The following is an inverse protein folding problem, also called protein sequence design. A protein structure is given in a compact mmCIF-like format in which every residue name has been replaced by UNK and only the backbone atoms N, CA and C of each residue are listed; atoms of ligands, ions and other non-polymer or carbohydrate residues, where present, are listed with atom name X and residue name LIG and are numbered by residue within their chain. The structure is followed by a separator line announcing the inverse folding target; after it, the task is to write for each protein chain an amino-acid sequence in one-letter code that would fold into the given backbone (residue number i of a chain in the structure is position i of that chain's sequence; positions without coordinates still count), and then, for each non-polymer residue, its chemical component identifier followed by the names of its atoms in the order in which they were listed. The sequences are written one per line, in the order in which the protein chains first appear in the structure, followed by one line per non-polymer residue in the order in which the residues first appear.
data_IF_037531286343
#
_entry.id   IF_037531286343
#
_cell.length_a   1.000
_cell.length_b   1.000
_cell.length_c   1.000
_cell.angle_alpha   90.00
_cell.angle_beta   90.00
_cell.angle_gamma   90.00
#
_symmetry.space_group_name_H-M   'P 1'
#
loop_
_entity.id
_entity.type
_entity.pdbx_description
1 polymer ?
2 polymer ?
3 water ?
#
# COMPACT_ATOMS: atom_id res chain seq x y z
N UNK A 3 23.77 -5.76 -13.79
CA UNK A 3 23.28 -6.31 -15.06
C UNK A 3 21.84 -5.86 -15.37
N UNK A 4 21.66 -5.32 -16.57
CA UNK A 4 20.40 -4.65 -16.91
C UNK A 4 19.23 -5.63 -16.91
N UNK A 5 19.38 -6.80 -17.54
CA UNK A 5 18.30 -7.79 -17.60
C UNK A 5 17.85 -8.21 -16.20
N UNK A 6 18.80 -8.45 -15.31
CA UNK A 6 18.47 -8.85 -13.94
C UNK A 6 17.69 -7.75 -13.23
N UNK A 7 18.18 -6.51 -13.32
CA UNK A 7 17.50 -5.39 -12.68
C UNK A 7 16.08 -5.25 -13.19
N UNK A 8 15.90 -5.37 -14.51
CA UNK A 8 14.56 -5.25 -15.10
C UNK A 8 13.66 -6.36 -14.57
N UNK A 9 14.18 -7.59 -14.55
CA UNK A 9 13.43 -8.73 -14.01
C UNK A 9 13.09 -8.54 -12.54
N UNK A 10 14.05 -8.04 -11.74
CA UNK A 10 13.76 -7.74 -10.33
C UNK A 10 12.65 -6.70 -10.22
N UNK A 11 12.69 -5.67 -11.06
CA UNK A 11 11.68 -4.62 -11.00
C UNK A 11 10.29 -5.18 -11.32
N UNK A 12 10.22 -6.11 -12.28
CA UNK A 12 8.94 -6.73 -12.60
C UNK A 12 8.39 -7.53 -11.42
N UNK A 13 9.29 -8.21 -10.69
CA UNK A 13 8.89 -8.97 -9.50
C UNK A 13 8.40 -8.04 -8.41
N UNK A 14 9.16 -6.97 -8.15
CA UNK A 14 8.75 -5.98 -7.16
C UNK A 14 7.38 -5.40 -7.48
N UNK A 15 7.10 -5.14 -8.76
CA UNK A 15 5.78 -4.62 -9.12
C UNK A 15 4.67 -5.59 -8.75
N UNK A 16 4.85 -6.89 -9.05
CA UNK A 16 3.86 -7.89 -8.65
C UNK A 16 3.72 -7.97 -7.14
N UNK A 17 4.83 -7.92 -6.41
CA UNK A 17 4.79 -7.88 -4.94
C UNK A 17 4.26 -6.57 -4.39
N UNK A 18 4.03 -5.58 -5.26
CA UNK A 18 3.63 -4.23 -4.84
C UNK A 18 4.65 -3.62 -3.87
N UNK A 19 5.93 -3.84 -4.16
CA UNK A 19 7.02 -3.20 -3.44
C UNK A 19 7.62 -2.14 -4.35
N UNK A 20 7.00 -0.96 -4.35
CA UNK A 20 7.32 0.06 -5.34
C UNK A 20 8.63 0.78 -5.01
N UNK A 21 9.02 0.86 -3.74
CA UNK A 21 10.36 1.36 -3.42
C UNK A 21 11.44 0.48 -4.05
N UNK A 22 11.28 -0.85 -3.92
CA UNK A 22 12.21 -1.79 -4.54
C UNK A 22 12.22 -1.60 -6.05
N UNK A 23 11.04 -1.47 -6.64
CA UNK A 23 10.93 -1.37 -8.09
C UNK A 23 11.56 -0.08 -8.58
N UNK A 24 11.35 1.03 -7.85
CA UNK A 24 11.96 2.30 -8.23
C UNK A 24 13.48 2.25 -8.11
N UNK A 25 13.99 1.57 -7.06
CA UNK A 25 15.44 1.49 -6.91
C UNK A 25 16.08 0.70 -8.04
N UNK A 26 15.41 -0.35 -8.52
CA UNK A 26 15.96 -1.10 -9.65
C UNK A 26 15.99 -0.25 -10.91
N UNK A 27 14.86 0.39 -11.23
CA UNK A 27 14.77 1.18 -12.46
C UNK A 27 15.68 2.40 -12.40
N UNK A 28 15.88 2.97 -11.21
CA UNK A 28 16.85 4.05 -11.07
C UNK A 28 18.26 3.57 -11.41
N UNK A 29 18.64 2.39 -10.92
CA UNK A 29 19.95 1.81 -11.25
C UNK A 29 20.08 1.56 -12.75
N UNK A 30 19.03 1.02 -13.39
CA UNK A 30 19.06 0.89 -14.84
C UNK A 30 19.32 2.24 -15.50
N UNK A 31 18.57 3.27 -15.09
CA UNK A 31 18.71 4.59 -15.70
C UNK A 31 20.14 5.13 -15.54
N UNK A 32 20.72 4.93 -14.35
CA UNK A 32 22.04 5.48 -14.06
C UNK A 32 23.15 4.82 -14.86
N UNK A 33 22.87 3.72 -15.57
CA UNK A 33 23.88 3.12 -16.44
C UNK A 33 24.12 3.89 -17.72
N UNK A 34 23.23 4.81 -18.10
CA UNK A 34 23.54 5.75 -19.16
C UNK A 34 23.09 5.36 -20.55
N UNK A 35 22.55 4.17 -20.73
CA UNK A 35 22.01 3.76 -22.02
C UNK A 35 20.54 4.17 -22.11
N UNK A 36 20.10 4.51 -23.32
CA UNK A 36 18.68 4.76 -23.54
C UNK A 36 17.85 3.56 -23.10
N UNK A 37 16.67 3.85 -22.57
CA UNK A 37 15.77 2.82 -22.07
C UNK A 37 14.85 2.36 -23.18
N UNK A 38 14.53 1.07 -23.17
CA UNK A 38 13.49 0.54 -24.04
C UNK A 38 12.12 1.03 -23.57
N UNK A 39 11.10 0.74 -24.41
CA UNK A 39 9.72 0.99 -24.03
C UNK A 39 9.37 0.31 -22.71
N UNK A 40 9.84 -0.92 -22.53
CA UNK A 40 9.52 -1.66 -21.31
C UNK A 40 10.11 -0.99 -20.08
N UNK A 41 11.41 -0.68 -20.13
CA UNK A 41 12.07 -0.06 -18.98
C UNK A 41 11.50 1.32 -18.69
N UNK A 42 11.17 2.07 -19.74
CA UNK A 42 10.49 3.35 -19.58
C UNK A 42 9.20 3.19 -18.79
N UNK A 43 8.37 2.21 -19.18
CA UNK A 43 7.11 1.99 -18.47
C UNK A 43 7.34 1.56 -17.04
N UNK A 44 8.35 0.73 -16.80
CA UNK A 44 8.61 0.28 -15.44
C UNK A 44 9.07 1.43 -14.55
N UNK A 45 9.98 2.27 -15.06
CA UNK A 45 10.44 3.43 -14.30
C UNK A 45 9.29 4.36 -13.97
N UNK A 46 8.40 4.59 -14.94
CA UNK A 46 7.30 5.52 -14.72
C UNK A 46 6.28 4.95 -13.75
N UNK A 47 5.96 3.66 -13.88
CA UNK A 47 5.01 3.05 -12.96
C UNK A 47 5.59 3.00 -11.53
N UNK A 48 6.89 2.76 -11.42
CA UNK A 48 7.52 2.69 -10.09
C UNK A 48 7.41 4.03 -9.37
N UNK A 49 7.87 5.10 -10.01
CA UNK A 49 7.86 6.37 -9.32
C UNK A 49 6.46 6.93 -9.17
N UNK A 50 5.54 6.60 -10.09
CA UNK A 50 4.18 7.10 -9.92
C UNK A 50 3.57 6.56 -8.62
N UNK A 51 3.88 5.31 -8.26
CA UNK A 51 3.37 4.72 -7.03
C UNK A 51 4.09 5.26 -5.80
N UNK A 52 5.42 5.42 -5.87
CA UNK A 52 6.15 5.99 -4.75
C UNK A 52 5.70 7.42 -4.45
N UNK A 53 5.49 8.22 -5.50
CA UNK A 53 5.04 9.59 -5.26
C UNK A 53 3.55 9.61 -4.96
N UNK A 54 2.78 8.68 -5.54
CA UNK A 54 1.34 8.70 -5.34
C UNK A 54 0.95 8.47 -3.89
N UNK A 55 1.71 7.62 -3.19
CA UNK A 55 1.44 7.38 -1.77
C UNK A 55 1.55 8.65 -0.96
N UNK A 56 2.58 9.48 -1.24
CA UNK A 56 2.76 10.74 -0.52
C UNK A 56 1.70 11.75 -0.91
N UNK A 57 1.38 11.84 -2.20
CA UNK A 57 0.32 12.76 -2.63
C UNK A 57 -0.99 12.43 -1.91
N UNK A 58 -1.38 11.15 -1.90
CA UNK A 58 -2.56 10.73 -1.17
C UNK A 58 -2.46 11.09 0.32
N UNK A 59 -1.36 10.71 0.98
CA UNK A 59 -1.18 11.05 2.39
C UNK A 59 -1.23 12.57 2.61
N UNK A 60 -0.60 13.33 1.72
CA UNK A 60 -0.59 14.78 1.88
C UNK A 60 -2.02 15.33 1.85
N UNK A 61 -2.84 14.86 0.92
CA UNK A 61 -4.21 15.37 0.83
C UNK A 61 -4.98 15.09 2.11
N UNK A 62 -4.87 13.85 2.63
CA UNK A 62 -5.59 13.46 3.84
C UNK A 62 -5.17 14.31 5.03
N UNK A 63 -3.85 14.45 5.23
CA UNK A 63 -3.40 15.19 6.41
C UNK A 63 -3.68 16.68 6.25
N UNK A 64 -3.47 17.22 5.05
CA UNK A 64 -3.80 18.63 4.82
C UNK A 64 -5.29 18.88 5.04
N UNK A 65 -6.13 17.91 4.69
CA UNK A 65 -7.56 18.03 4.94
C UNK A 65 -7.89 17.98 6.43
N UNK A 66 -7.15 17.15 7.18
CA UNK A 66 -7.36 17.09 8.63
C UNK A 66 -6.90 18.39 9.28
N UNK A 67 -5.74 18.90 8.85
CA UNK A 67 -5.23 20.15 9.39
C UNK A 67 -6.20 21.31 9.18
N UNK A 68 -6.92 21.31 8.06
CA UNK A 68 -7.85 22.40 7.78
C UNK A 68 -9.17 22.26 8.55
N UNK A 69 -9.56 21.04 8.88
CA UNK A 69 -10.81 20.80 9.59
C UNK A 69 -10.66 20.79 11.10
N UNK A 70 -9.50 21.19 11.62
CA UNK A 70 -9.31 21.32 13.06
C UNK A 70 -8.91 22.75 13.39
N UNK A 72 -9.49 25.48 15.08
CA UNK A 72 -10.19 24.85 16.20
C UNK A 72 -9.28 24.40 17.33
N UNK A 73 -9.06 23.09 17.42
CA UNK A 73 -8.22 22.48 18.44
C UNK A 73 -6.75 22.72 18.08
N UNK A 74 -6.12 23.70 18.74
CA UNK A 74 -4.84 24.21 18.26
C UNK A 74 -3.73 23.18 18.34
N UNK A 75 -3.69 22.36 19.40
CA UNK A 75 -2.60 21.42 19.55
C UNK A 75 -2.65 20.33 18.48
N UNK A 76 -3.84 19.75 18.27
CA UNK A 76 -3.99 18.77 17.20
C UNK A 76 -3.69 19.38 15.84
N UNK A 77 -4.12 20.63 15.61
CA UNK A 77 -3.89 21.27 14.31
C UNK A 77 -2.41 21.50 14.07
N UNK A 78 -1.66 21.88 15.10
CA UNK A 78 -0.21 21.97 14.96
C UNK A 78 0.38 20.62 14.57
N UNK A 79 -0.10 19.53 15.18
CA UNK A 79 0.51 18.24 14.90
C UNK A 79 0.23 17.81 13.47
N UNK A 80 -0.96 18.10 12.96
CA UNK A 80 -1.25 17.76 11.56
C UNK A 80 -0.40 18.60 10.62
N UNK A 81 -0.23 19.89 10.93
CA UNK A 81 0.65 20.75 10.15
C UNK A 81 2.07 20.19 10.07
N UNK A 82 2.65 19.83 11.23
CA UNK A 82 4.02 19.31 11.24
C UNK A 82 4.13 17.99 10.46
N UNK A 83 3.11 17.15 10.54
CA UNK A 83 3.15 15.87 9.82
C UNK A 83 3.00 16.09 8.31
N UNK A 84 2.06 16.96 7.94
CA UNK A 84 1.94 17.37 6.54
C UNK A 84 3.26 17.93 6.01
N UNK A 85 3.95 18.74 6.82
CA UNK A 85 5.25 19.25 6.41
C UNK A 85 6.26 18.13 6.18
N UNK A 86 6.28 17.14 7.08
CA UNK A 86 7.14 15.98 6.89
C UNK A 86 6.82 15.25 5.59
N UNK A 87 5.54 14.98 5.35
CA UNK A 87 5.12 14.32 4.12
C UNK A 87 5.52 15.15 2.92
N UNK A 88 5.41 16.47 3.02
CA UNK A 88 5.80 17.36 1.94
C UNK A 88 7.29 17.22 1.60
N UNK A 89 8.12 17.03 2.64
CA UNK A 89 9.55 16.91 2.40
C UNK A 89 9.86 15.62 1.63
N UNK A 90 9.22 14.52 2.01
CA UNK A 90 9.38 13.29 1.23
C UNK A 90 8.93 13.49 -0.22
N UNK A 91 7.77 14.14 -0.41
CA UNK A 91 7.25 14.33 -1.76
C UNK A 91 8.24 15.11 -2.62
N UNK A 92 8.74 16.22 -2.08
CA UNK A 92 9.71 17.05 -2.80
C UNK A 92 10.98 16.27 -3.10
N UNK A 93 11.45 15.44 -2.15
CA UNK A 93 12.64 14.65 -2.39
C UNK A 93 12.42 13.63 -3.51
N UNK A 94 11.25 13.00 -3.56
CA UNK A 94 10.96 12.07 -4.65
C UNK A 94 10.92 12.81 -5.99
N UNK A 95 10.19 13.93 -6.04
CA UNK A 95 10.09 14.68 -7.29
C UNK A 95 11.47 15.12 -7.76
N UNK A 96 12.28 15.66 -6.84
CA UNK A 96 13.62 16.11 -7.20
C UNK A 96 14.50 14.95 -7.70
N UNK A 97 14.33 13.76 -7.12
CA UNK A 97 15.00 12.56 -7.61
C UNK A 97 14.64 12.26 -9.06
N UNK A 98 13.34 12.10 -9.34
CA UNK A 98 12.86 11.89 -10.70
C UNK A 98 13.36 12.98 -11.64
N UNK A 99 13.18 14.24 -11.24
CA UNK A 99 13.54 15.33 -12.15
C UNK A 99 15.05 15.36 -12.42
N UNK A 100 15.87 14.95 -11.45
CA UNK A 100 17.30 14.83 -11.68
C UNK A 100 17.61 13.76 -12.71
N UNK A 101 17.00 12.57 -12.55
CA UNK A 101 17.18 11.53 -13.56
C UNK A 101 16.77 12.02 -14.94
N UNK A 102 15.64 12.72 -15.04
CA UNK A 102 15.19 13.22 -16.34
C UNK A 102 16.20 14.21 -16.92
N UNK A 103 16.79 15.05 -16.08
CA UNK A 103 17.71 16.08 -16.54
C UNK A 103 19.08 15.51 -16.86
N UNK A 104 19.55 14.56 -16.05
CA UNK A 104 20.93 14.14 -16.21
C UNK A 104 21.09 13.04 -17.25
N UNK A 105 20.13 12.11 -17.33
CA UNK A 105 20.24 10.97 -18.24
C UNK A 105 19.19 10.95 -19.34
N UNK A 106 17.91 11.07 -19.00
CA UNK A 106 16.89 10.59 -19.91
C UNK A 106 16.63 11.57 -21.05
N UNK A 107 16.41 12.84 -20.73
CA UNK A 107 16.09 13.82 -21.78
C UNK A 107 17.28 14.06 -22.70
N UNK A 108 18.48 14.40 -22.20
CA UNK A 108 19.61 14.61 -23.13
C UNK A 108 19.99 13.38 -23.94
N UNK A 109 19.61 12.18 -23.51
CA UNK A 109 19.92 10.95 -24.23
C UNK A 109 18.79 10.49 -25.14
N UNK A 110 17.59 11.05 -25.01
CA UNK A 110 16.46 10.59 -25.82
C UNK A 110 16.74 10.90 -27.29
N UNK A 111 17.01 9.85 -28.08
CA UNK A 111 17.25 10.03 -29.51
C UNK A 111 15.98 9.95 -30.34
N UNK A 112 14.86 9.58 -29.74
CA UNK A 112 13.63 9.29 -30.48
C UNK A 112 12.50 10.23 -30.06
N UNK A 113 11.69 10.64 -31.03
CA UNK A 113 10.58 11.54 -30.74
C UNK A 113 9.69 10.98 -29.62
N UNK A 114 9.32 9.69 -29.71
CA UNK A 114 8.46 9.08 -28.70
C UNK A 114 9.04 9.19 -27.30
N UNK A 115 10.34 8.95 -27.15
CA UNK A 115 10.99 9.03 -25.84
C UNK A 115 11.05 10.46 -25.34
N UNK A 116 11.35 11.42 -26.21
CA UNK A 116 11.35 12.82 -25.81
C UNK A 116 9.99 13.22 -25.24
N UNK A 117 8.92 12.89 -25.96
CA UNK A 117 7.57 13.21 -25.48
C UNK A 117 7.32 12.55 -24.12
N UNK A 118 7.67 11.26 -24.00
CA UNK A 118 7.47 10.55 -22.74
C UNK A 118 8.18 11.25 -21.59
N UNK A 119 9.48 11.56 -21.77
CA UNK A 119 10.25 12.14 -20.68
C UNK A 119 9.82 13.57 -20.38
N UNK A 120 9.44 14.34 -21.42
CA UNK A 120 9.00 15.71 -21.21
C UNK A 120 7.64 15.73 -20.52
N UNK A 121 6.74 14.82 -20.91
CA UNK A 121 5.51 14.61 -20.16
C UNK A 121 5.82 14.30 -18.70
N UNK A 122 6.75 13.36 -18.45
CA UNK A 122 7.07 13.02 -17.07
C UNK A 122 7.64 14.23 -16.33
N UNK A 123 8.47 15.02 -17.00
CA UNK A 123 8.98 16.25 -16.40
C UNK A 123 7.83 17.20 -16.05
N UNK A 124 6.84 17.32 -16.93
CA UNK A 124 5.67 18.12 -16.62
C UNK A 124 4.92 17.59 -15.40
N UNK A 125 4.71 16.27 -15.35
CA UNK A 125 4.00 15.65 -14.23
C UNK A 125 4.67 15.96 -12.89
N UNK A 126 5.98 15.78 -12.80
CA UNK A 126 6.61 15.88 -11.50
C UNK A 126 6.75 17.33 -11.03
N UNK A 127 6.83 18.29 -11.97
CA UNK A 127 6.70 19.69 -11.55
C UNK A 127 5.25 20.00 -11.15
N UNK A 128 4.27 19.39 -11.82
CA UNK A 128 2.88 19.60 -11.39
C UNK A 128 2.65 19.07 -9.97
N UNK A 129 3.22 17.89 -9.62
CA UNK A 129 3.13 17.41 -8.25
C UNK A 129 3.78 18.40 -7.27
N UNK A 130 4.92 18.97 -7.65
CA UNK A 130 5.54 20.01 -6.83
C UNK A 130 4.63 21.23 -6.72
N UNK A 131 3.96 21.59 -7.82
CA UNK A 131 3.07 22.75 -7.78
C UNK A 131 1.87 22.51 -6.87
N UNK A 132 1.43 21.26 -6.74
CA UNK A 132 0.31 20.94 -5.86
C UNK A 132 0.55 21.37 -4.42
N UNK A 133 1.81 21.37 -3.98
CA UNK A 133 2.14 21.65 -2.59
C UNK A 133 3.02 22.90 -2.44
N UNK A 134 3.29 23.60 -3.53
CA UNK A 134 4.21 24.74 -3.43
C UNK A 134 3.46 25.99 -2.98
N UNK A 135 4.21 26.99 -2.53
CA UNK A 135 3.62 28.15 -1.87
C UNK A 135 3.61 29.44 -2.71
N UNK A 136 4.73 30.15 -2.74
CA UNK A 136 4.67 31.56 -3.10
C UNK A 136 5.35 31.95 -4.40
N UNK A 137 6.43 32.72 -4.30
CA UNK A 137 7.29 32.92 -5.46
C UNK A 137 7.84 31.59 -5.96
N UNK A 138 7.98 30.62 -5.07
CA UNK A 138 8.39 29.27 -5.47
C UNK A 138 7.39 28.64 -6.42
N UNK A 139 6.09 28.76 -6.10
CA UNK A 139 5.08 28.10 -6.92
C UNK A 139 5.14 28.59 -8.36
N UNK A 140 5.32 29.89 -8.56
CA UNK A 140 5.29 30.46 -9.92
C UNK A 140 6.36 29.84 -10.81
N UNK A 141 7.60 29.77 -10.32
CA UNK A 141 8.66 29.14 -11.12
C UNK A 141 8.38 27.68 -11.41
N UNK A 142 7.83 26.96 -10.42
CA UNK A 142 7.50 25.54 -10.60
C UNK A 142 6.40 25.37 -11.65
N UNK A 143 5.33 26.15 -11.52
CA UNK A 143 4.23 26.09 -12.48
C UNK A 143 4.73 26.42 -13.87
N UNK A 144 5.65 27.38 -13.98
CA UNK A 144 6.21 27.71 -15.28
C UNK A 144 7.02 26.54 -15.86
N UNK A 145 7.73 25.80 -15.02
CA UNK A 145 8.51 24.66 -15.48
C UNK A 145 7.60 23.53 -15.96
N UNK A 146 6.50 23.29 -15.26
CA UNK A 146 5.57 22.24 -15.67
C UNK A 146 4.97 22.56 -17.04
N UNK A 147 4.53 23.81 -17.23
CA UNK A 147 3.89 24.19 -18.49
C UNK A 147 4.87 24.12 -19.65
N UNK A 148 6.12 24.57 -19.44
CA UNK A 148 7.10 24.54 -20.53
C UNK A 148 7.38 23.12 -20.99
N UNK A 149 7.47 22.18 -20.06
CA UNK A 149 7.71 20.79 -20.40
C UNK A 149 6.52 20.20 -21.13
N UNK A 150 5.32 20.37 -20.57
CA UNK A 150 4.11 19.89 -21.25
C UNK A 150 3.96 20.50 -22.64
N UNK A 151 4.25 21.81 -22.79
CA UNK A 151 4.06 22.46 -24.08
C UNK A 151 5.04 21.93 -25.12
N UNK A 152 6.30 21.75 -24.75
CA UNK A 152 7.26 21.15 -25.69
C UNK A 152 6.86 19.71 -26.04
N UNK A 153 6.49 18.90 -25.04
CA UNK A 153 6.01 17.55 -25.33
C UNK A 153 4.83 17.60 -26.30
N UNK A 154 3.91 18.53 -26.06
CA UNK A 154 2.70 18.66 -26.87
C UNK A 154 3.06 18.96 -28.33
N UNK A 155 4.02 19.86 -28.55
CA UNK A 155 4.36 20.26 -29.91
C UNK A 155 5.01 19.10 -30.66
N UNK A 156 5.92 18.38 -30.00
CA UNK A 156 6.58 17.25 -30.65
C UNK A 156 5.58 16.15 -30.96
N UNK A 157 4.69 15.82 -30.02
CA UNK A 157 3.73 14.76 -30.26
C UNK A 157 2.79 15.10 -31.43
N UNK A 158 2.39 16.36 -31.55
CA UNK A 158 1.55 16.73 -32.68
C UNK A 158 2.30 16.64 -34.02
N UNK A 159 3.61 16.91 -34.04
CA UNK A 159 4.33 16.82 -35.30
C UNK A 159 4.60 15.37 -35.69
N UNK A 160 4.90 14.51 -34.72
CA UNK A 160 5.56 13.23 -34.99
C UNK A 160 4.65 12.02 -34.81
N UNK A 161 3.66 12.07 -33.92
CA UNK A 161 2.89 10.91 -33.52
C UNK A 161 1.48 10.97 -34.09
N UNK A 162 0.88 9.80 -34.37
CA UNK A 162 -0.51 9.80 -34.81
C UNK A 162 -1.42 10.16 -33.63
N UNK A 163 -2.59 10.74 -33.90
CA UNK A 163 -3.47 11.17 -32.80
C UNK A 163 -3.93 10.04 -31.88
N UNK A 164 -3.84 8.78 -32.31
CA UNK A 164 -4.26 7.67 -31.46
C UNK A 164 -3.12 7.11 -30.61
N UNK A 165 -1.91 7.60 -30.79
CA UNK A 165 -0.77 7.09 -30.03
C UNK A 165 -1.00 7.24 -28.53
N UNK A 166 -0.86 6.18 -27.74
CA UNK A 166 -1.13 6.29 -26.30
C UNK A 166 -0.30 7.34 -25.61
N UNK A 167 0.94 7.60 -26.04
CA UNK A 167 1.74 8.63 -25.37
C UNK A 167 1.15 10.00 -25.66
N UNK A 168 0.80 10.26 -26.92
CA UNK A 168 0.20 11.53 -27.28
C UNK A 168 -1.13 11.75 -26.55
N UNK A 169 -1.96 10.70 -26.46
CA UNK A 169 -3.23 10.83 -25.74
C UNK A 169 -3.01 11.01 -24.23
N UNK A 170 -2.05 10.28 -23.66
CA UNK A 170 -1.79 10.44 -22.25
C UNK A 170 -1.26 11.81 -21.91
N UNK A 171 -0.45 12.39 -22.81
CA UNK A 171 0.04 13.75 -22.62
C UNK A 171 -1.11 14.76 -22.60
N UNK A 172 -2.02 14.65 -23.59
CA UNK A 172 -3.20 15.53 -23.60
C UNK A 172 -3.99 15.40 -22.31
N UNK A 173 -4.18 14.17 -21.83
CA UNK A 173 -4.93 13.95 -20.59
C UNK A 173 -4.32 14.72 -19.42
N UNK A 174 -3.02 14.55 -19.20
CA UNK A 174 -2.33 15.19 -18.07
C UNK A 174 -2.13 16.68 -18.29
N UNK A 175 -1.91 17.12 -19.54
CA UNK A 175 -1.85 18.56 -19.81
C UNK A 175 -3.18 19.23 -19.49
N UNK A 176 -4.30 18.59 -19.89
CA UNK A 176 -5.61 19.15 -19.54
C UNK A 176 -5.80 19.17 -18.02
N UNK A 177 -5.36 18.13 -17.30
CA UNK A 177 -5.47 18.17 -15.85
C UNK A 177 -4.67 19.34 -15.28
N UNK A 178 -3.47 19.57 -15.82
CA UNK A 178 -2.68 20.73 -15.39
C UNK A 178 -3.47 22.03 -15.58
N UNK A 179 -4.08 22.22 -16.76
CA UNK A 179 -4.85 23.44 -16.95
C UNK A 179 -6.00 23.53 -15.97
N UNK A 180 -6.65 22.39 -15.68
CA UNK A 180 -7.81 22.40 -14.81
C UNK A 180 -7.43 22.69 -13.37
N UNK A 181 -6.53 21.90 -12.79
CA UNK A 181 -6.31 22.11 -11.36
C UNK A 181 -5.13 23.01 -11.03
N UNK A 182 -4.13 23.14 -11.90
CA UNK A 182 -3.04 24.06 -11.58
C UNK A 182 -3.34 25.47 -12.05
N UNK A 183 -3.87 25.64 -13.26
CA UNK A 183 -4.12 26.98 -13.78
C UNK A 183 -5.58 27.39 -13.67
N UNK A 184 -6.41 26.61 -12.99
CA UNK A 184 -7.83 26.90 -12.77
C UNK A 184 -8.50 27.39 -14.06
N UNK A 185 -8.35 26.59 -15.11
CA UNK A 185 -8.78 26.95 -16.46
C UNK A 185 -9.57 25.80 -17.05
N UNK A 186 -10.81 25.59 -16.60
CA UNK A 186 -11.57 24.42 -17.11
C UNK A 186 -11.91 24.52 -18.58
N UNK A 187 -12.11 25.73 -19.13
CA UNK A 187 -12.49 25.79 -20.54
C UNK A 187 -11.33 25.40 -21.45
N UNK A 188 -10.12 25.83 -21.10
CA UNK A 188 -8.93 25.36 -21.81
C UNK A 188 -8.70 23.87 -21.58
N UNK A 189 -8.95 23.39 -20.35
CA UNK A 189 -8.77 21.96 -20.07
C UNK A 189 -9.74 21.14 -20.90
N UNK A 190 -11.01 21.55 -20.95
CA UNK A 190 -12.00 20.83 -21.73
C UNK A 190 -11.67 20.88 -23.21
N UNK A 191 -11.20 22.03 -23.69
CA UNK A 191 -10.87 22.16 -25.10
C UNK A 191 -9.72 21.24 -25.49
N UNK A 192 -8.68 21.17 -24.65
CA UNK A 192 -7.58 20.26 -24.91
C UNK A 192 -8.06 18.81 -24.93
N UNK A 193 -8.80 18.40 -23.90
CA UNK A 193 -9.27 17.02 -23.82
C UNK A 193 -10.23 16.69 -24.96
N UNK A 194 -11.12 17.63 -25.33
CA UNK A 194 -12.08 17.36 -26.39
C UNK A 194 -11.40 17.29 -27.76
N UNK A 195 -10.45 18.19 -28.03
CA UNK A 195 -9.74 18.14 -29.30
C UNK A 195 -8.96 16.83 -29.44
N UNK A 196 -8.25 16.44 -28.37
CA UNK A 196 -7.50 15.16 -28.40
C UNK A 196 -8.42 13.98 -28.69
N UNK A 197 -9.56 13.90 -27.99
CA UNK A 197 -10.53 12.84 -28.26
C UNK A 197 -11.01 12.88 -29.71
N UNK A 198 -11.38 14.06 -30.21
CA UNK A 198 -11.95 14.15 -31.55
C UNK A 198 -10.91 13.85 -32.63
N UNK A 199 -9.65 14.23 -32.42
CA UNK A 199 -8.62 13.90 -33.41
C UNK A 199 -8.30 12.41 -33.42
N UNK A 200 -8.39 11.75 -32.27
CA UNK A 200 -8.18 10.29 -32.25
C UNK A 200 -9.34 9.58 -32.92
N UNK A 201 -10.57 10.05 -32.68
CA UNK A 201 -11.74 9.35 -33.20
C UNK A 201 -11.94 9.64 -34.68
N UNK A 202 -11.28 10.64 -35.23
CA UNK A 202 -11.27 10.88 -36.66
C UNK A 202 -10.22 10.06 -37.39
N UNK A 203 -9.37 9.33 -36.65
CA UNK A 203 -8.24 8.61 -37.24
C UNK A 203 -8.10 7.23 -36.62
N UNK A 204 -9.22 6.52 -36.42
CA UNK A 204 -9.13 5.22 -35.76
C UNK A 204 -8.27 4.23 -36.53
N UNK A 205 -8.08 4.44 -37.84
CA UNK A 205 -7.29 3.50 -38.63
C UNK A 205 -5.83 3.45 -38.20
N UNK A 206 -5.32 4.50 -37.53
CA UNK A 206 -3.94 4.50 -37.05
C UNK A 206 -3.77 3.74 -35.75
N UNK A 207 -4.82 3.10 -35.24
CA UNK A 207 -4.67 2.24 -34.07
C UNK A 207 -3.83 1.03 -34.43
N UNK A 208 -2.92 0.67 -33.56
CA UNK A 208 -2.09 -0.52 -33.74
C UNK A 208 -2.58 -1.63 -32.83
N UNK A 209 -2.51 -2.87 -33.33
CA UNK A 209 -2.97 -4.02 -32.56
C UNK A 209 -2.26 -4.11 -31.21
N UNK A 210 -1.01 -3.68 -31.14
CA UNK A 210 -0.26 -3.78 -29.89
C UNK A 210 -0.74 -2.75 -28.86
N UNK A 211 -1.35 -1.65 -29.31
CA UNK A 211 -1.60 -0.51 -28.44
C UNK A 211 -3.05 -0.09 -28.35
N UNK A 212 -3.96 -0.72 -29.10
CA UNK A 212 -5.31 -0.18 -29.20
C UNK A 212 -6.03 -0.19 -27.86
N UNK A 213 -5.74 -1.15 -26.99
CA UNK A 213 -6.40 -1.20 -25.69
C UNK A 213 -5.98 -0.02 -24.82
N UNK A 214 -4.69 0.33 -24.81
CA UNK A 214 -4.24 1.53 -24.11
C UNK A 214 -4.89 2.78 -24.70
N UNK A 215 -4.89 2.88 -26.03
CA UNK A 215 -5.43 4.06 -26.69
C UNK A 215 -6.90 4.27 -26.36
N UNK A 216 -7.73 3.25 -26.59
CA UNK A 216 -9.16 3.40 -26.35
C UNK A 216 -9.47 3.60 -24.87
N UNK A 217 -8.60 3.11 -23.98
CA UNK A 217 -8.78 3.40 -22.56
C UNK A 217 -8.52 4.87 -22.25
N UNK A 218 -7.44 5.44 -22.80
CA UNK A 218 -7.15 6.84 -22.53
C UNK A 218 -8.19 7.75 -23.18
N UNK A 219 -8.71 7.38 -24.36
CA UNK A 219 -9.80 8.16 -24.94
C UNK A 219 -11.00 8.19 -24.00
N UNK A 220 -11.32 7.05 -23.36
CA UNK A 220 -12.41 7.03 -22.38
C UNK A 220 -12.10 7.93 -21.19
N UNK A 221 -10.85 7.94 -20.73
CA UNK A 221 -10.47 8.81 -19.60
C UNK A 221 -10.59 10.29 -19.98
N UNK A 222 -10.18 10.65 -21.20
CA UNK A 222 -10.33 12.04 -21.65
C UNK A 222 -11.79 12.47 -21.61
N UNK A 223 -12.69 11.62 -22.14
CA UNK A 223 -14.09 11.99 -22.15
C UNK A 223 -14.70 11.97 -20.75
N UNK A 224 -14.22 11.10 -19.87
CA UNK A 224 -14.65 11.15 -18.47
C UNK A 224 -14.38 12.54 -17.88
N UNK A 225 -13.13 13.01 -18.00
CA UNK A 225 -12.77 14.34 -17.49
C UNK A 225 -13.63 15.41 -18.12
N UNK A 226 -13.74 15.40 -19.45
CA UNK A 226 -14.68 16.25 -20.15
C UNK A 226 -16.05 16.22 -19.51
N UNK A 227 -16.54 15.01 -19.25
CA UNK A 227 -17.86 14.82 -18.64
C UNK A 227 -17.91 15.43 -17.24
N UNK A 228 -16.89 15.16 -16.41
CA UNK A 228 -16.92 15.66 -15.04
C UNK A 228 -16.79 17.19 -15.00
N UNK A 229 -15.94 17.77 -15.84
CA UNK A 229 -15.65 19.20 -15.74
C UNK A 229 -16.79 20.07 -16.26
N UNK A 230 -17.42 19.68 -17.37
CA UNK A 230 -18.52 20.45 -17.92
C UNK A 230 -19.85 20.21 -17.23
N UNK A 231 -19.86 19.47 -16.13
CA UNK A 231 -21.07 19.35 -15.33
C UNK A 231 -20.83 19.87 -13.91
N UNK B 2 8.67 10.48 23.04
CA UNK B 2 8.26 11.79 23.55
C UNK B 2 7.14 11.66 24.58
N UNK B 3 6.19 12.59 24.52
CA UNK B 3 5.00 12.53 25.36
C UNK B 3 3.97 11.59 24.74
N UNK B 4 3.35 10.76 25.58
CA UNK B 4 2.56 9.63 25.08
C UNK B 4 1.34 10.12 24.30
N UNK B 5 0.69 11.18 24.76
CA UNK B 5 -0.50 11.67 24.07
C UNK B 5 -0.15 12.17 22.68
N UNK B 6 0.98 12.85 22.53
CA UNK B 6 1.43 13.26 21.20
C UNK B 6 1.67 12.03 20.32
N UNK B 7 2.37 11.02 20.85
CA UNK B 7 2.67 9.83 20.06
C UNK B 7 1.38 9.17 19.57
N UNK B 8 0.37 9.07 20.45
CA UNK B 8 -0.90 8.46 20.08
C UNK B 8 -1.59 9.28 18.99
N UNK B 9 -1.62 10.61 19.16
CA UNK B 9 -2.18 11.47 18.13
C UNK B 9 -1.42 11.34 16.81
N UNK B 10 -0.09 11.29 16.85
CA UNK B 10 0.68 11.00 15.63
C UNK B 10 0.27 9.66 15.02
N UNK B 11 0.11 8.63 15.86
CA UNK B 11 -0.28 7.32 15.35
C UNK B 11 -1.64 7.39 14.64
N UNK B 12 -2.59 8.12 15.22
CA UNK B 12 -3.91 8.25 14.59
C UNK B 12 -3.83 8.99 13.26
N UNK B 13 -2.98 10.03 13.18
CA UNK B 13 -2.75 10.72 11.91
C UNK B 13 -2.13 9.79 10.89
N UNK B 14 -1.10 9.03 11.30
CA UNK B 14 -0.47 8.10 10.36
C UNK B 14 -1.47 7.07 9.84
N UNK B 15 -2.39 6.62 10.70
CA UNK B 15 -3.38 5.65 10.25
C UNK B 15 -4.26 6.25 9.15
N UNK B 16 -4.74 7.48 9.34
CA UNK B 16 -5.56 8.13 8.30
C UNK B 16 -4.78 8.26 6.99
N UNK B 17 -3.49 8.61 7.09
CA UNK B 17 -2.61 8.78 5.93
C UNK B 17 -2.17 7.44 5.34
N UNK B 18 -2.57 6.32 5.95
CA UNK B 18 -2.12 4.98 5.58
C UNK B 18 -0.60 4.87 5.55
N UNK B 19 0.04 5.47 6.53
CA UNK B 19 1.48 5.32 6.73
C UNK B 19 1.66 4.42 7.95
N UNK B 20 1.56 3.12 7.71
CA UNK B 20 1.53 2.17 8.82
C UNK B 20 2.89 1.96 9.45
N UNK B 21 3.98 2.17 8.72
CA UNK B 21 5.29 2.15 9.35
C UNK B 21 5.42 3.25 10.40
N UNK B 22 4.98 4.47 10.07
CA UNK B 22 4.95 5.55 11.05
C UNK B 22 4.07 5.17 12.24
N UNK B 23 2.87 4.65 11.94
CA UNK B 23 1.91 4.31 12.98
C UNK B 23 2.47 3.28 13.96
N UNK B 24 3.17 2.26 13.43
CA UNK B 24 3.77 1.21 14.26
C UNK B 24 4.93 1.75 15.08
N UNK B 25 5.77 2.59 14.47
CA UNK B 25 6.85 3.25 15.21
C UNK B 25 6.31 4.04 16.40
N UNK B 26 5.24 4.82 16.17
CA UNK B 26 4.64 5.59 17.28
C UNK B 26 4.12 4.68 18.39
N UNK B 27 3.37 3.64 18.02
CA UNK B 27 2.76 2.79 19.03
C UNK B 27 3.80 1.93 19.74
N UNK B 28 4.89 1.57 19.04
CA UNK B 28 5.98 0.86 19.70
C UNK B 28 6.66 1.73 20.76
N UNK B 29 6.84 3.03 20.47
CA UNK B 29 7.37 3.93 21.49
C UNK B 29 6.43 4.05 22.68
N UNK B 30 5.12 4.20 22.42
CA UNK B 30 4.16 4.24 23.52
C UNK B 30 4.31 3.00 24.39
N UNK B 31 4.39 1.83 23.74
CA UNK B 31 4.49 0.57 24.48
C UNK B 31 5.75 0.51 25.33
N UNK B 32 6.88 0.98 24.80
CA UNK B 32 8.15 0.88 25.49
C UNK B 32 8.24 1.78 26.72
N UNK B 33 7.32 2.73 26.89
CA UNK B 33 7.30 3.52 28.12
C UNK B 33 6.87 2.71 29.34
N UNK B 34 6.26 1.54 29.13
CA UNK B 34 6.06 0.60 30.22
C UNK B 34 4.72 0.63 30.91
N UNK B 35 3.83 1.55 30.54
CA UNK B 35 2.53 1.64 31.18
C UNK B 35 1.52 0.84 30.39
N UNK B 36 0.54 0.27 31.11
CA UNK B 36 -0.47 -0.55 30.46
C UNK B 36 -1.24 0.27 29.43
N UNK B 37 -1.43 -0.30 28.24
CA UNK B 37 -2.14 0.37 27.17
C UNK B 37 -3.63 0.38 27.43
N UNK B 38 -4.25 1.52 27.18
CA UNK B 38 -5.70 1.60 27.09
C UNK B 38 -6.19 0.77 25.90
N UNK B 39 -7.49 0.49 25.90
CA UNK B 39 -8.11 -0.24 24.79
C UNK B 39 -7.84 0.44 23.45
N UNK B 40 -7.95 1.77 23.39
CA UNK B 40 -7.70 2.48 22.14
C UNK B 40 -6.25 2.33 21.70
N UNK B 41 -5.30 2.44 22.63
CA UNK B 41 -3.89 2.28 22.31
C UNK B 41 -3.58 0.85 21.85
N UNK B 42 -4.13 -0.13 22.58
CA UNK B 42 -4.05 -1.52 22.17
C UNK B 42 -4.48 -1.71 20.72
N UNK B 43 -5.65 -1.19 20.36
CA UNK B 43 -6.16 -1.36 18.99
C UNK B 43 -5.25 -0.69 17.98
N UNK B 44 -4.72 0.49 18.31
CA UNK B 44 -3.82 1.19 17.39
C UNK B 44 -2.57 0.37 17.14
N UNK B 45 -1.95 -0.14 18.21
CA UNK B 45 -0.77 -0.99 18.06
C UNK B 45 -1.06 -2.19 17.18
N UNK B 46 -2.18 -2.86 17.45
CA UNK B 46 -2.53 -4.07 16.73
C UNK B 46 -2.76 -3.78 15.25
N UNK B 47 -3.46 -2.67 14.95
CA UNK B 47 -3.75 -2.30 13.57
C UNK B 47 -2.46 -1.98 12.82
N UNK B 48 -1.58 -1.18 13.44
CA UNK B 48 -0.33 -0.81 12.79
C UNK B 48 0.48 -2.05 12.40
N UNK B 49 0.75 -2.94 13.37
CA UNK B 49 1.59 -4.09 13.06
C UNK B 49 0.88 -5.10 12.16
N UNK B 50 -0.43 -5.22 12.29
CA UNK B 50 -1.18 -6.04 11.34
C UNK B 50 -0.95 -5.57 9.90
N UNK B 51 -0.93 -4.26 9.68
CA UNK B 51 -0.71 -3.75 8.33
C UNK B 51 0.75 -3.88 7.91
N UNK B 52 1.68 -3.61 8.84
CA UNK B 52 3.11 -3.69 8.51
C UNK B 52 3.48 -5.13 8.13
N UNK B 53 3.08 -6.10 8.97
CA UNK B 53 3.37 -7.50 8.65
C UNK B 53 2.48 -8.00 7.51
N UNK B 54 1.28 -7.45 7.36
CA UNK B 54 0.40 -7.93 6.31
C UNK B 54 0.90 -7.58 4.92
N UNK B 55 1.58 -6.44 4.79
CA UNK B 55 2.20 -6.08 3.53
C UNK B 55 3.20 -7.15 3.09
N UNK B 56 4.06 -7.59 4.02
CA UNK B 56 5.06 -8.61 3.67
C UNK B 56 4.40 -9.97 3.42
N UNK B 57 3.42 -10.35 4.24
CA UNK B 57 2.75 -11.64 4.01
C UNK B 57 2.10 -11.66 2.63
N UNK B 58 1.51 -10.54 2.21
CA UNK B 58 0.87 -10.50 0.90
C UNK B 58 1.92 -10.57 -0.21
N UNK B 59 3.03 -9.82 -0.08
CA UNK B 59 4.11 -9.92 -1.07
C UNK B 59 4.69 -11.32 -1.11
N UNK B 60 4.77 -11.96 0.06
CA UNK B 60 5.33 -13.30 0.14
C UNK B 60 4.46 -14.31 -0.62
N UNK B 61 3.14 -14.22 -0.44
CA UNK B 61 2.26 -15.11 -1.17
C UNK B 61 2.41 -14.92 -2.68
N UNK B 62 2.50 -13.66 -3.13
CA UNK B 62 2.62 -13.38 -4.57
C UNK B 62 3.92 -13.95 -5.11
N UNK B 63 5.04 -13.61 -4.46
CA UNK B 63 6.34 -14.07 -4.94
C UNK B 63 6.44 -15.59 -4.86
N UNK B 64 5.93 -16.18 -3.78
CA UNK B 64 5.98 -17.63 -3.64
C UNK B 64 5.17 -18.32 -4.74
N UNK B 65 4.06 -17.71 -5.14
CA UNK B 65 3.28 -18.25 -6.24
C UNK B 65 4.00 -18.12 -7.58
N UNK B 66 4.65 -16.96 -7.82
CA UNK B 66 5.48 -16.82 -9.02
C UNK B 66 6.57 -17.87 -9.03
N UNK B 67 7.20 -18.10 -7.87
CA UNK B 67 8.23 -19.13 -7.79
C UNK B 67 7.72 -20.48 -8.27
N UNK B 68 6.51 -20.87 -7.83
CA UNK B 68 5.97 -22.16 -8.25
C UNK B 68 5.64 -22.16 -9.74
N UNK B 69 5.12 -21.04 -10.25
CA UNK B 69 4.74 -20.97 -11.65
C UNK B 69 5.95 -20.91 -12.58
N UNK B 70 7.14 -20.58 -12.07
CA UNK B 70 8.35 -20.56 -12.89
C UNK B 70 9.18 -21.83 -12.72
N UNK B 71 8.58 -22.91 -12.22
CA UNK B 71 9.25 -24.19 -12.29
C UNK B 71 9.58 -24.51 -13.75
N UNK B 72 10.81 -24.97 -13.99
CA UNK B 72 11.29 -25.18 -15.33
C UNK B 72 11.86 -23.96 -16.03
N UNK B 73 11.97 -22.82 -15.34
CA UNK B 73 12.65 -21.63 -15.88
C UNK B 73 13.60 -21.17 -14.78
N UNK B 74 14.79 -21.76 -14.72
CA UNK B 74 15.57 -21.69 -13.49
C UNK B 74 16.09 -20.28 -13.22
N UNK B 75 16.41 -19.50 -14.26
CA UNK B 75 16.88 -18.13 -14.03
C UNK B 75 15.81 -17.31 -13.32
N UNK B 76 14.59 -17.32 -13.86
CA UNK B 76 13.52 -16.56 -13.23
C UNK B 76 13.16 -17.14 -11.86
N UNK B 77 13.16 -18.48 -11.71
CA UNK B 77 12.76 -19.06 -10.44
C UNK B 77 13.79 -18.76 -9.35
N UNK B 78 15.08 -18.81 -9.68
CA UNK B 78 16.09 -18.44 -8.69
C UNK B 78 15.89 -17.00 -8.23
N UNK B 79 15.54 -16.09 -9.16
CA UNK B 79 15.32 -14.71 -8.76
C UNK B 79 14.09 -14.56 -7.88
N UNK B 80 13.04 -15.33 -8.17
CA UNK B 80 11.87 -15.30 -7.31
C UNK B 80 12.18 -15.91 -5.93
N UNK B 81 12.94 -16.99 -5.90
CA UNK B 81 13.34 -17.57 -4.60
C UNK B 81 14.15 -16.58 -3.78
N UNK B 82 15.12 -15.90 -4.39
CA UNK B 82 15.96 -14.97 -3.64
C UNK B 82 15.14 -13.79 -3.12
N UNK B 83 14.18 -13.32 -3.92
CA UNK B 83 13.32 -12.24 -3.48
C UNK B 83 12.38 -12.70 -2.37
N UNK B 84 11.88 -13.95 -2.44
CA UNK B 84 11.07 -14.47 -1.35
C UNK B 84 11.87 -14.52 -0.05
N UNK B 85 13.13 -14.97 -0.12
CA UNK B 85 13.93 -15.07 1.10
C UNK B 85 14.24 -13.69 1.68
N UNK B 86 14.35 -12.66 0.84
CA UNK B 86 14.53 -11.32 1.37
C UNK B 86 13.27 -10.85 2.09
N UNK B 87 12.10 -11.10 1.50
CA UNK B 87 10.85 -10.71 2.14
C UNK B 87 10.69 -11.46 3.46
N UNK B 88 11.10 -12.74 3.49
CA UNK B 88 11.00 -13.54 4.70
C UNK B 88 11.84 -12.95 5.84
N UNK B 89 13.01 -12.40 5.51
CA UNK B 89 13.85 -11.79 6.54
C UNK B 89 13.14 -10.57 7.16
N UNK B 90 12.56 -9.71 6.33
CA UNK B 90 11.76 -8.60 6.86
C UNK B 90 10.61 -9.11 7.72
N UNK B 91 9.95 -10.17 7.25
CA UNK B 91 8.81 -10.74 7.95
C UNK B 91 9.22 -11.23 9.34
N UNK B 92 10.32 -11.98 9.42
CA UNK B 92 10.82 -12.44 10.71
C UNK B 92 11.17 -11.27 11.62
N UNK B 93 11.80 -10.23 11.07
CA UNK B 93 12.20 -9.07 11.88
C UNK B 93 10.99 -8.39 12.50
N UNK B 94 9.92 -8.23 11.73
CA UNK B 94 8.70 -7.59 12.23
C UNK B 94 8.05 -8.45 13.32
N UNK B 95 7.94 -9.76 13.06
CA UNK B 95 7.36 -10.66 14.05
C UNK B 95 8.21 -10.68 15.33
N UNK B 96 9.54 -10.77 15.20
CA UNK B 96 10.38 -10.75 16.39
C UNK B 96 10.16 -9.46 17.19
N UNK B 97 9.99 -8.34 16.48
CA UNK B 97 9.69 -7.06 17.10
C UNK B 97 8.42 -7.14 17.94
N UNK B 98 7.30 -7.54 17.31
CA UNK B 98 6.03 -7.65 18.03
C UNK B 98 6.15 -8.61 19.21
N UNK B 99 6.75 -9.78 18.97
CA UNK B 99 6.82 -10.79 20.02
C UNK B 99 7.61 -10.30 21.22
N UNK B 100 8.67 -9.52 20.97
CA UNK B 100 9.46 -8.97 22.06
C UNK B 100 8.66 -7.93 22.84
N UNK B 101 7.83 -7.13 22.16
CA UNK B 101 6.98 -6.19 22.88
C UNK B 101 5.98 -6.93 23.75
N UNK B 102 5.43 -8.04 23.22
CA UNK B 102 4.47 -8.84 23.97
C UNK B 102 5.11 -9.42 25.23
N UNK B 103 6.33 -9.94 25.10
CA UNK B 103 7.00 -10.59 26.24
C UNK B 103 7.36 -9.58 27.33
N UNK B 104 7.97 -8.46 26.94
CA UNK B 104 8.54 -7.54 27.92
C UNK B 104 7.49 -6.64 28.55
N UNK B 105 6.53 -6.15 27.76
CA UNK B 105 5.62 -5.12 28.25
C UNK B 105 4.16 -5.56 28.27
N UNK B 106 3.64 -6.10 27.16
CA UNK B 106 2.20 -6.19 26.99
C UNK B 106 1.59 -7.30 27.84
N UNK B 107 2.14 -8.52 27.76
CA UNK B 107 1.58 -9.63 28.52
C UNK B 107 1.80 -9.43 30.03
N UNK B 108 2.99 -9.03 30.50
CA UNK B 108 3.15 -8.86 31.96
C UNK B 108 2.22 -7.80 32.55
N UNK B 109 1.77 -6.83 31.77
CA UNK B 109 0.98 -5.72 32.28
C UNK B 109 -0.52 -5.97 32.22
N UNK B 110 -0.96 -7.06 31.61
CA UNK B 110 -2.39 -7.25 31.34
C UNK B 110 -3.10 -7.56 32.66
N UNK B 111 -3.91 -6.61 33.13
CA UNK B 111 -4.58 -6.69 34.42
C UNK B 111 -6.04 -7.16 34.32
N UNK B 112 -6.53 -7.44 33.11
CA UNK B 112 -7.88 -7.93 32.89
C UNK B 112 -7.81 -9.18 32.02
N UNK B 113 -8.78 -10.07 32.18
CA UNK B 113 -8.84 -11.26 31.35
C UNK B 113 -8.94 -10.91 29.86
N UNK B 114 -9.66 -9.83 29.53
CA UNK B 114 -9.80 -9.41 28.14
C UNK B 114 -8.44 -9.07 27.53
N UNK B 115 -7.64 -8.27 28.25
CA UNK B 115 -6.31 -7.90 27.76
C UNK B 115 -5.40 -9.12 27.66
N UNK B 116 -5.42 -9.99 28.68
CA UNK B 116 -4.66 -11.23 28.64
C UNK B 116 -4.97 -12.00 27.36
N UNK B 117 -6.27 -12.25 27.11
CA UNK B 117 -6.66 -13.02 25.94
C UNK B 117 -6.20 -12.32 24.67
N UNK B 118 -6.38 -11.00 24.62
CA UNK B 118 -6.01 -10.23 23.43
C UNK B 118 -4.53 -10.39 23.11
N UNK B 119 -3.66 -10.25 24.12
CA UNK B 119 -2.22 -10.30 23.86
C UNK B 119 -1.74 -11.73 23.66
N UNK B 120 -2.35 -12.70 24.34
CA UNK B 120 -1.97 -14.09 24.09
C UNK B 120 -2.36 -14.50 22.67
N UNK B 121 -3.55 -14.10 22.22
CA UNK B 121 -3.93 -14.30 20.83
C UNK B 121 -2.92 -13.68 19.89
N UNK B 122 -2.50 -12.44 20.18
CA UNK B 122 -1.50 -11.75 19.36
C UNK B 122 -0.20 -12.53 19.28
N UNK B 123 0.29 -13.01 20.43
CA UNK B 123 1.45 -13.90 20.48
C UNK B 123 1.24 -15.13 19.61
N UNK B 124 0.07 -15.76 19.72
CA UNK B 124 -0.23 -16.89 18.86
C UNK B 124 -0.18 -16.51 17.39
N UNK B 125 -0.71 -15.33 17.05
CA UNK B 125 -0.72 -14.84 15.67
C UNK B 125 0.69 -14.65 15.12
N UNK B 126 1.56 -13.93 15.85
CA UNK B 126 2.86 -13.61 15.26
C UNK B 126 3.82 -14.80 15.23
N UNK B 127 3.65 -15.76 16.16
CA UNK B 127 4.34 -17.04 16.00
C UNK B 127 3.77 -17.81 14.81
N UNK B 128 2.47 -17.70 14.57
CA UNK B 128 1.90 -18.38 13.41
C UNK B 128 2.45 -17.80 12.12
N UNK B 129 2.60 -16.47 12.04
CA UNK B 129 3.21 -15.88 10.83
C UNK B 129 4.66 -16.35 10.67
N UNK B 130 5.40 -16.49 11.78
CA UNK B 130 6.73 -17.09 11.69
C UNK B 130 6.66 -18.53 11.16
N UNK B 131 5.69 -19.31 11.64
CA UNK B 131 5.58 -20.69 11.19
C UNK B 131 5.28 -20.78 9.68
N UNK B 132 4.53 -19.81 9.14
CA UNK B 132 4.22 -19.79 7.71
C UNK B 132 5.46 -19.79 6.84
N UNK B 133 6.60 -19.31 7.37
CA UNK B 133 7.82 -19.17 6.57
C UNK B 133 8.99 -19.84 7.26
N UNK B 134 8.71 -20.67 8.28
CA UNK B 134 9.74 -21.44 8.95
C UNK B 134 10.06 -22.71 8.17
N UNK B 135 11.30 -23.16 8.27
CA UNK B 135 11.74 -24.34 7.54
C UNK B 135 12.41 -25.37 8.43
N UNK B 136 13.61 -25.06 8.92
CA UNK B 136 14.49 -26.07 9.47
C UNK B 136 14.10 -26.63 10.82
N UNK B 137 15.11 -26.92 11.65
CA UNK B 137 14.87 -27.41 13.00
C UNK B 137 13.97 -26.49 13.81
N UNK B 138 13.89 -25.22 13.42
CA UNK B 138 13.18 -24.20 14.19
C UNK B 138 11.67 -24.32 14.11
N UNK B 139 11.13 -24.94 13.07
CA UNK B 139 9.71 -24.83 12.78
C UNK B 139 8.86 -25.44 13.90
N UNK B 140 9.22 -26.66 14.34
CA UNK B 140 8.39 -27.35 15.34
C UNK B 140 8.31 -26.56 16.64
N UNK B 141 9.42 -25.95 17.05
CA UNK B 141 9.38 -25.09 18.23
C UNK B 141 8.55 -23.84 18.01
N UNK B 142 8.66 -23.24 16.82
CA UNK B 142 7.83 -22.07 16.51
C UNK B 142 6.36 -22.46 16.55
N UNK B 143 6.01 -23.58 15.91
CA UNK B 143 4.62 -24.04 15.92
C UNK B 143 4.14 -24.27 17.35
N UNK B 144 5.00 -24.87 18.19
CA UNK B 144 4.60 -25.15 19.56
C UNK B 144 4.37 -23.87 20.35
N UNK B 145 5.19 -22.83 20.10
CA UNK B 145 4.98 -21.55 20.78
C UNK B 145 3.65 -20.93 20.37
N UNK B 146 3.29 -21.02 19.09
CA UNK B 146 2.00 -20.50 18.65
C UNK B 146 0.87 -21.26 19.33
N UNK B 147 0.94 -22.59 19.33
CA UNK B 147 -0.12 -23.40 19.93
C UNK B 147 -0.30 -23.10 21.41
N UNK B 148 0.81 -22.98 22.16
CA UNK B 148 0.72 -22.73 23.60
C UNK B 148 0.09 -21.39 23.90
N UNK B 149 0.44 -20.37 23.12
CA UNK B 149 -0.15 -19.05 23.33
C UNK B 149 -1.66 -19.10 23.06
N UNK B 150 -2.06 -19.63 21.91
CA UNK B 150 -3.48 -19.76 21.60
C UNK B 150 -4.22 -20.57 22.66
N UNK B 151 -3.60 -21.67 23.13
CA UNK B 151 -4.25 -22.51 24.13
C UNK B 151 -4.48 -21.76 25.43
N UNK B 152 -3.49 -21.00 25.89
CA UNK B 152 -3.65 -20.21 27.10
C UNK B 152 -4.78 -19.20 26.95
N UNK B 153 -4.79 -18.46 25.84
CA UNK B 153 -5.90 -17.54 25.59
C UNK B 153 -7.23 -18.27 25.57
N UNK B 154 -7.28 -19.44 24.95
CA UNK B 154 -8.53 -20.17 24.80
C UNK B 154 -9.09 -20.55 26.17
N UNK B 155 -8.25 -21.06 27.05
CA UNK B 155 -8.70 -21.44 28.40
C UNK B 155 -9.21 -20.24 29.17
N UNK B 156 -8.46 -19.13 29.15
CA UNK B 156 -8.90 -17.94 29.87
C UNK B 156 -10.23 -17.45 29.33
N UNK B 157 -10.34 -17.30 28.00
CA UNK B 157 -11.56 -16.77 27.41
C UNK B 157 -12.76 -17.66 27.69
N UNK B 158 -12.56 -18.98 27.68
CA UNK B 158 -13.68 -19.90 27.96
C UNK B 158 -14.19 -19.72 29.39
N UNK B 159 -13.32 -19.37 30.32
CA UNK B 159 -13.71 -19.19 31.71
C UNK B 159 -14.25 -17.79 32.00
N UNK B 160 -13.74 -16.77 31.31
CA UNK B 160 -13.97 -15.39 31.70
C UNK B 160 -14.80 -14.55 30.74
N UNK B 161 -15.07 -15.01 29.52
CA UNK B 161 -15.80 -14.20 28.56
C UNK B 161 -17.03 -14.92 28.02
N UNK B 162 -18.03 -14.14 27.67
CA UNK B 162 -19.25 -14.66 27.08
C UNK B 162 -18.96 -15.21 25.68
N UNK B 163 -19.69 -16.24 25.25
CA UNK B 163 -19.52 -16.77 23.88
C UNK B 163 -19.61 -15.73 22.77
N UNK B 164 -20.37 -14.64 22.95
CA UNK B 164 -20.53 -13.62 21.91
C UNK B 164 -19.46 -12.53 21.97
N UNK B 165 -18.61 -12.56 22.98
CA UNK B 165 -17.57 -11.55 23.09
C UNK B 165 -16.68 -11.56 21.85
N UNK B 166 -16.46 -10.41 21.20
CA UNK B 166 -15.69 -10.41 19.94
C UNK B 166 -14.25 -10.85 20.08
N UNK B 167 -13.62 -10.65 21.25
CA UNK B 167 -12.26 -11.12 21.42
C UNK B 167 -12.24 -12.64 21.58
N UNK B 168 -13.22 -13.21 22.31
CA UNK B 168 -13.34 -14.66 22.38
C UNK B 168 -13.61 -15.25 21.00
N UNK B 169 -14.54 -14.65 20.24
CA UNK B 169 -14.82 -15.13 18.89
C UNK B 169 -13.60 -14.97 17.98
N UNK B 170 -12.92 -13.82 18.05
CA UNK B 170 -11.75 -13.61 17.22
C UNK B 170 -10.65 -14.63 17.51
N UNK B 171 -10.45 -14.95 18.78
CA UNK B 171 -9.47 -15.98 19.15
C UNK B 171 -9.82 -17.33 18.51
N UNK B 172 -11.08 -17.75 18.65
CA UNK B 172 -11.50 -19.00 18.02
C UNK B 172 -11.26 -18.99 16.52
N UNK B 173 -11.53 -17.86 15.86
CA UNK B 173 -11.26 -17.74 14.43
C UNK B 173 -9.80 -18.03 14.11
N UNK B 174 -8.89 -17.29 14.75
CA UNK B 174 -7.47 -17.37 14.39
C UNK B 174 -6.86 -18.70 14.84
N UNK B 175 -7.30 -19.22 16.00
CA UNK B 175 -6.86 -20.54 16.47
C UNK B 175 -7.29 -21.65 15.50
N UNK B 176 -8.52 -21.57 14.98
CA UNK B 176 -8.96 -22.58 14.02
C UNK B 176 -8.13 -22.51 12.74
N UNK B 177 -7.75 -21.30 12.31
CA UNK B 177 -6.89 -21.15 11.14
C UNK B 177 -5.53 -21.78 11.41
N UNK B 178 -5.01 -21.61 12.64
CA UNK B 178 -3.76 -22.26 13.04
C UNK B 178 -3.88 -23.79 12.88
N UNK B 179 -4.95 -24.36 13.42
CA UNK B 179 -5.14 -25.80 13.34
C UNK B 179 -5.16 -26.28 11.89
N UNK B 180 -5.85 -25.55 11.02
CA UNK B 180 -6.00 -25.97 9.62
C UNK B 180 -4.71 -25.74 8.84
N UNK B 181 -4.20 -24.52 8.86
CA UNK B 181 -3.10 -24.13 7.98
C UNK B 181 -1.74 -24.54 8.52
N UNK B 182 -1.56 -24.52 9.84
CA UNK B 182 -0.26 -24.81 10.45
C UNK B 182 -0.18 -26.23 10.95
N UNK B 183 -1.14 -26.65 11.78
CA UNK B 183 -1.10 -28.02 12.27
C UNK B 183 -1.60 -29.03 11.26
N UNK B 184 -2.20 -28.57 10.16
CA UNK B 184 -2.75 -29.46 9.14
C UNK B 184 -3.79 -30.41 9.74
N UNK B 185 -4.70 -29.85 10.53
CA UNK B 185 -5.75 -30.63 11.20
C UNK B 185 -7.12 -30.05 10.89
N UNK B 186 -7.70 -30.40 9.74
CA UNK B 186 -9.06 -29.92 9.43
C UNK B 186 -10.06 -30.18 10.54
N UNK B 187 -10.03 -31.37 11.15
CA UNK B 187 -11.06 -31.72 12.12
C UNK B 187 -10.99 -30.83 13.35
N UNK B 188 -9.77 -30.51 13.82
CA UNK B 188 -9.68 -29.64 14.98
C UNK B 188 -10.02 -28.21 14.62
N UNK B 189 -9.71 -27.79 13.39
CA UNK B 189 -10.09 -26.45 12.95
C UNK B 189 -11.60 -26.33 12.90
N UNK B 190 -12.26 -27.30 12.24
CA UNK B 190 -13.70 -27.24 12.08
C UNK B 190 -14.40 -27.36 13.42
N UNK B 191 -13.93 -28.27 14.28
CA UNK B 191 -14.58 -28.44 15.57
C UNK B 191 -14.54 -27.15 16.38
N UNK B 192 -13.39 -26.47 16.38
CA UNK B 192 -13.25 -25.21 17.10
C UNK B 192 -14.13 -24.13 16.50
N UNK B 193 -14.07 -23.93 15.19
CA UNK B 193 -14.88 -22.90 14.55
C UNK B 193 -16.37 -23.18 14.71
N UNK B 194 -16.78 -24.45 14.55
CA UNK B 194 -18.19 -24.77 14.66
C UNK B 194 -18.71 -24.56 16.09
N UNK B 195 -17.94 -24.98 17.09
CA UNK B 195 -18.37 -24.82 18.48
C UNK B 195 -18.49 -23.34 18.86
N UNK B 196 -17.48 -22.54 18.49
CA UNK B 196 -17.55 -21.10 18.75
C UNK B 196 -18.78 -20.46 18.09
N UNK B 197 -19.08 -20.83 16.84
CA UNK B 197 -20.26 -20.30 16.16
C UNK B 197 -21.54 -20.69 16.88
N UNK B 198 -21.71 -21.99 17.19
CA UNK B 198 -22.98 -22.46 17.74
C UNK B 198 -23.21 -21.94 19.14
N UNK B 199 -22.14 -21.83 19.94
CA UNK B 199 -22.30 -21.28 21.28
C UNK B 199 -22.74 -19.82 21.22
N UNK B 200 -22.21 -19.07 20.26
CA UNK B 200 -22.59 -17.67 20.10
C UNK B 200 -24.03 -17.53 19.60
N UNK B 201 -24.37 -18.27 18.55
CA UNK B 201 -25.70 -18.21 17.96
C UNK B 201 -26.78 -18.60 18.96
N UNK B 202 -26.42 -19.38 19.99
CA UNK B 202 -27.34 -19.77 21.04
C UNK B 202 -27.44 -18.74 22.16
N UNK B 203 -26.75 -17.60 22.03
CA UNK B 203 -26.71 -16.63 23.13
C UNK B 203 -26.74 -15.23 22.56
N UNK B 204 -27.54 -15.02 21.52
CA UNK B 204 -27.48 -13.75 20.80
C UNK B 204 -27.93 -12.58 21.67
N UNK B 205 -28.84 -12.80 22.62
CA UNK B 205 -29.30 -11.66 23.41
C UNK B 205 -28.24 -11.14 24.38
N UNK B 206 -27.10 -11.83 24.53
CA UNK B 206 -25.96 -11.30 25.26
C UNK B 206 -25.06 -10.41 24.39
N UNK B 207 -25.54 -9.99 23.23
CA UNK B 207 -24.83 -9.02 22.43
C UNK B 207 -25.11 -7.62 22.98
N UNK B 208 -24.07 -6.80 23.05
CA UNK B 208 -24.24 -5.41 23.43
C UNK B 208 -24.25 -4.54 22.18
N UNK B 209 -24.86 -3.37 22.29
CA UNK B 209 -24.87 -2.43 21.17
C UNK B 209 -23.45 -2.07 20.74
N UNK B 210 -22.51 -2.03 21.69
CA UNK B 210 -21.12 -1.66 21.39
C UNK B 210 -20.47 -2.65 20.44
N UNK B 211 -20.81 -3.93 20.53
CA UNK B 211 -19.99 -4.96 19.91
C UNK B 211 -20.72 -5.87 18.93
N UNK B 212 -22.05 -5.73 18.76
CA UNK B 212 -22.78 -6.70 17.96
C UNK B 212 -22.31 -6.73 16.50
N UNK B 213 -21.78 -5.61 15.99
CA UNK B 213 -21.32 -5.62 14.60
C UNK B 213 -20.03 -6.40 14.45
N UNK B 214 -19.08 -6.21 15.38
CA UNK B 214 -17.86 -7.01 15.36
C UNK B 214 -18.17 -8.48 15.57
N UNK B 215 -19.02 -8.79 16.55
CA UNK B 215 -19.30 -10.17 16.91
C UNK B 215 -20.00 -10.92 15.78
N UNK B 216 -21.04 -10.32 15.20
CA UNK B 216 -21.74 -11.00 14.11
C UNK B 216 -20.86 -11.11 12.88
N UNK B 217 -19.91 -10.18 12.68
CA UNK B 217 -18.98 -10.30 11.56
C UNK B 217 -18.07 -11.51 11.73
N UNK B 218 -17.49 -11.67 12.93
CA UNK B 218 -16.58 -12.78 13.17
C UNK B 218 -17.31 -14.10 13.06
N UNK B 219 -18.58 -14.14 13.48
CA UNK B 219 -19.38 -15.35 13.33
C UNK B 219 -19.49 -15.74 11.87
N UNK B 220 -19.77 -14.76 11.00
CA UNK B 220 -19.85 -15.01 9.58
C UNK B 220 -18.53 -15.55 9.05
N UNK B 221 -17.42 -14.96 9.50
CA UNK B 221 -16.10 -15.42 9.07
C UNK B 221 -15.85 -16.85 9.52
N UNK B 222 -16.24 -17.18 10.76
CA UNK B 222 -16.11 -18.54 11.27
C UNK B 222 -16.86 -19.52 10.37
N UNK B 223 -18.08 -19.19 9.99
CA UNK B 223 -18.85 -20.12 9.16
C UNK B 223 -18.31 -20.15 7.73
N UNK B 224 -17.77 -19.02 7.25
CA UNK B 224 -17.10 -19.02 5.96
C UNK B 224 -15.97 -20.05 5.95
N UNK B 225 -15.12 -20.02 6.98
CA UNK B 225 -14.00 -20.96 7.05
C UNK B 225 -14.51 -22.40 7.11
N UNK B 226 -15.55 -22.65 7.90
CA UNK B 226 -16.13 -24.00 7.98
C UNK B 226 -16.59 -24.49 6.62
N UNK B 227 -17.32 -23.64 5.90
CA UNK B 227 -17.77 -23.96 4.55
C UNK B 227 -16.59 -24.33 3.66
N UNK B 228 -15.58 -23.45 3.62
CA UNK B 228 -14.41 -23.69 2.79
C UNK B 228 -13.73 -25.00 3.18
N UNK B 229 -13.57 -25.23 4.48
CA UNK B 229 -12.81 -26.39 4.92
C UNK B 229 -13.55 -27.71 4.72
N UNK B 230 -14.86 -27.69 4.52
CA UNK B 230 -15.61 -28.93 4.29
C UNK B 230 -15.64 -29.39 2.82
N UNK C 4 -8.78 -19.06 3.55
CA UNK C 4 -9.43 -19.03 4.86
C UNK C 4 -9.24 -17.72 5.60
N UNK C 5 -10.29 -17.26 6.27
CA UNK C 5 -10.30 -15.97 6.98
C UNK C 5 -9.65 -15.96 8.36
N UNK C 6 -8.78 -14.98 8.61
CA UNK C 6 -8.36 -14.68 9.98
C UNK C 6 -8.87 -13.28 10.27
N UNK C 7 -8.79 -12.86 11.53
CA UNK C 7 -9.40 -11.62 12.00
C UNK C 7 -8.91 -10.39 11.23
N UNK D 4 -10.89 14.37 -11.13
CA UNK D 4 -10.24 14.43 -12.42
C UNK D 4 -9.13 13.40 -12.60
N UNK D 5 -9.27 12.53 -13.59
CA UNK D 5 -8.30 11.47 -13.84
C UNK D 5 -7.08 11.99 -14.58
N UNK D 6 -5.90 11.74 -14.01
CA UNK D 6 -4.64 11.88 -14.74
C UNK D 6 -4.23 10.48 -15.12
N UNK D 7 -3.18 10.32 -15.93
CA UNK D 7 -2.82 9.01 -16.45
C UNK D 7 -2.51 7.96 -15.38
#
# INVERSE_FOLDING_TARGET
SMDKNELVQKAKLAEQAERYDDMAACMKSVTEQGAELSNEERNLLSVAYKNVVGARRSSWRVVSSIEQKTEGAEKKQQMAREYREKIETELRDICNDVLSLLEKFLIPNASQAESKVFYLKMKGDYYRYLAEVAAGDDKKGIVDQSQQAYQEAFEISKKEMQPTHPIRLGLALNFSVFYYEILNSPEKACSLAKTAFDEAIAELDTLSEESYKDSTLIMQLLRDNLTLWTSDTQGDEAEAGEGGEN
SMDKNELVQKAKLAEQAERYDDMAACMKSVTEQGAELSNEERNLLSVAYKNVVGARRSSWRVVSSIEQKTEGAEKKQQMAREYREKIETELRDICNDVLSLLEKFLIPNASQAESKVFYLKMKGDYYRYLAEVAAGDDKKGIVDQSQQAYQEAFEISKKEMQPTHPIRLGLALNFSVFYYEILNSPEKACSLAKTAFDEAIAELDTLSEESYKDSTLIMQLLRDNLTLWTSDTQGDEAEAGEGGEN
RYSGHSL
RYSGHSL
#
